data_IF_815878035123
#
_entry.id   IF_815878035123
#
_cell.length_a   1.000
_cell.length_b   1.000
_cell.length_c   1.000
_cell.angle_alpha   90.00
_cell.angle_beta   90.00
_cell.angle_gamma   90.00
#
_symmetry.space_group_name_H-M   'P 1'
#
loop_
_entity.id
_entity.type
_entity.pdbx_description
1 polymer ?
#
# COMPACT_ATOMS: atom_id res chain seq x y z
N UNK A 1 2.33 -56.91 -13.70
CA UNK A 1 2.49 -55.27 -14.25
C UNK A 1 1.43 -54.71 -14.55
N UNK A 2 1.34 -53.69 -13.35
CA UNK A 2 0.13 -52.55 -13.10
C UNK A 2 -0.26 -52.36 -11.87
N UNK A 3 1.37 -51.53 -10.81
CA UNK A 3 1.25 -50.49 -9.75
C UNK A 3 1.97 -49.44 -9.87
N UNK A 4 2.35 -48.96 -11.33
CA UNK A 4 3.31 -47.79 -11.17
C UNK A 4 2.66 -46.08 -11.80
N UNK A 5 1.36 -46.30 -12.08
CA UNK A 5 1.21 -45.10 -13.06
C UNK A 5 0.11 -44.26 -11.63
N UNK A 6 -0.01 -43.98 -10.87
CA UNK A 6 -0.90 -43.63 -9.86
C UNK A 6 0.06 -42.29 -9.22
N UNK A 7 1.16 -42.68 -9.28
CA UNK A 7 2.05 -41.32 -8.52
C UNK A 7 2.11 -40.63 -9.46
N UNK A 8 2.35 -40.56 -10.77
CA UNK A 8 2.82 -39.50 -11.71
C UNK A 8 1.74 -38.69 -11.89
N UNK A 9 0.70 -38.72 -11.54
CA UNK A 9 -0.63 -37.60 -11.54
C UNK A 9 -0.38 -36.92 -10.43
N UNK A 10 -0.10 -37.07 -9.61
CA UNK A 10 -0.62 -36.00 -8.13
C UNK A 10 0.67 -35.31 -7.77
N UNK A 11 1.79 -35.23 -9.12
CA UNK A 11 3.05 -34.15 -8.52
C UNK A 11 2.65 -33.16 -9.82
N UNK A 12 1.66 -33.42 -10.51
CA UNK A 12 0.85 -32.29 -11.75
C UNK A 12 0.40 -31.04 -11.41
N UNK A 13 -0.18 -31.73 -9.95
CA UNK A 13 -1.46 -30.50 -9.65
C UNK A 13 -0.54 -29.57 -8.57
N UNK A 14 1.04 -29.19 -8.38
CA UNK A 14 1.21 -27.85 -8.24
C UNK A 14 1.23 -27.12 -9.46
N UNK A 15 -0.62 -26.47 -9.46
CA UNK A 15 -0.83 -25.24 -10.06
C UNK A 15 -0.12 -24.30 -8.99
N UNK A 16 1.22 -23.91 -10.34
CA UNK A 16 1.44 -22.65 -10.08
C UNK A 16 0.93 -21.66 -9.75
N UNK A 17 0.05 -21.03 -8.38
CA UNK A 17 -0.15 -20.08 -8.37
C UNK A 17 0.27 -19.25 -8.67
N UNK A 18 0.90 -18.58 -9.85
CA UNK A 18 1.79 -17.44 -9.84
C UNK A 18 0.93 -16.29 -9.07
N UNK A 19 1.55 -15.80 -8.00
CA UNK A 19 1.58 -14.37 -7.27
C UNK A 19 1.19 -13.65 -7.80
N UNK A 20 -0.12 -13.04 -8.21
CA UNK A 20 -0.99 -11.69 -8.99
C UNK A 20 -0.83 -10.78 -8.01
N UNK A 21 -0.07 -9.67 -8.39
CA UNK A 21 -0.01 -8.42 -8.10
C UNK A 21 -1.96 -7.67 -7.83
N UNK A 22 -1.97 -7.42 -6.69
CA UNK A 22 -3.21 -6.64 -6.41
C UNK A 22 -3.45 -5.36 -7.06
N UNK A 23 -3.48 -4.97 -8.22
CA UNK A 23 -3.02 -3.71 -9.28
C UNK A 23 -4.54 -3.45 -9.21
N UNK A 24 -4.84 -1.99 -9.23
CA UNK A 24 -5.91 -1.16 -9.34
C UNK A 24 -7.07 -1.12 -8.10
N UNK A 25 -6.21 -1.55 -6.83
CA UNK A 25 -7.12 -1.58 -5.44
C UNK A 25 -6.37 -0.92 -4.60
N UNK A 26 -6.86 -0.35 -3.40
CA UNK A 26 -6.18 0.48 -2.37
C UNK A 26 -6.10 -0.58 -1.65
N UNK A 27 -4.92 -0.76 -1.15
CA UNK A 27 -4.56 -1.97 0.14
C UNK A 27 -3.90 -0.86 1.11
N UNK A 28 -4.98 -1.06 2.24
CA UNK A 28 -4.32 -0.63 3.48
C UNK A 28 -3.47 -1.45 4.37
N UNK A 29 -3.12 -0.15 5.25
CA UNK A 29 -2.18 -0.45 6.32
C UNK A 29 -2.39 0.40 7.60
N UNK A 30 -3.00 0.00 8.59
CA UNK A 30 -3.15 1.06 9.74
C UNK A 30 -1.69 0.70 10.50
N UNK A 31 -1.39 1.99 10.90
CA UNK A 31 -0.02 1.55 11.11
C UNK A 31 0.12 1.72 12.53
N UNK A 32 -0.26 2.40 13.43
CA UNK A 32 -0.32 2.43 14.45
C UNK A 32 -2.26 1.94 15.66
N UNK A 33 -2.00 1.68 16.88
CA UNK A 33 -3.27 1.51 17.31
C UNK A 33 -4.25 2.63 17.11
N UNK A 34 -5.65 2.18 17.52
CA UNK A 34 -6.50 3.69 16.86
C UNK A 34 -6.75 4.06 18.72
N UNK A 35 -7.16 5.38 18.12
CA UNK A 35 -7.39 6.59 19.28
C UNK A 35 -8.72 7.33 19.10
N UNK A 36 -9.46 7.12 20.19
CA UNK A 36 -10.48 8.25 20.41
C UNK A 36 -10.25 9.45 20.86
N UNK A 37 -10.37 10.45 20.76
CA UNK A 37 -10.06 11.90 21.29
C UNK A 37 -11.06 11.48 21.97
N UNK A 38 -10.96 12.54 23.48
CA UNK A 38 -11.53 12.70 24.63
C UNK A 38 -12.79 13.14 24.39
N UNK A 39 -12.35 14.62 23.37
CA UNK A 39 -13.78 15.14 22.94
C UNK A 39 -14.67 14.53 22.43
N UNK A 40 -14.43 12.95 21.79
CA UNK A 40 -15.21 12.81 21.18
C UNK A 40 -15.39 10.84 22.16
N UNK A 41 -15.29 10.99 23.15
CA UNK A 41 -15.78 9.68 23.81
C UNK A 41 -17.20 9.28 24.03
N UNK A 42 -17.66 8.41 24.02
CA UNK A 42 -19.02 7.67 23.79
C UNK A 42 -19.75 8.03 22.13
N UNK A 43 -18.64 8.39 21.12
CA UNK A 43 -18.75 8.76 19.80
C UNK A 43 -18.51 7.45 19.32
N UNK A 44 -19.18 6.77 18.32
CA UNK A 44 -18.61 5.58 17.50
C UNK A 44 -17.24 6.55 16.40
N UNK A 45 -16.20 7.34 16.82
CA UNK A 45 -15.44 8.36 16.02
C UNK A 45 -14.22 7.42 16.52
N UNK A 46 -13.31 7.01 15.48
CA UNK A 46 -11.76 6.52 16.01
C UNK A 46 -10.74 7.07 15.07
N UNK A 47 -9.86 7.01 15.44
CA UNK A 47 -8.80 7.93 13.75
C UNK A 47 -7.38 6.64 14.22
N UNK A 48 -6.39 6.97 13.19
CA UNK A 48 -5.03 5.99 13.26
C UNK A 48 -4.27 6.41 12.35
N UNK A 49 -2.94 6.53 12.21
CA UNK A 49 -2.20 6.93 11.50
C UNK A 49 -2.07 5.39 10.69
N UNK A 50 -2.71 6.06 9.12
CA UNK A 50 -2.40 4.96 7.90
C UNK A 50 -1.52 5.09 6.87
N UNK A 51 -1.62 3.76 6.04
CA UNK A 51 -1.01 4.02 4.72
C UNK A 51 -1.58 3.12 3.97
N UNK A 52 -1.37 3.96 2.49
CA UNK A 52 -2.56 3.68 1.29
C UNK A 52 -1.19 3.08 0.36
N UNK A 53 -1.05 1.67 -0.12
CA UNK A 53 -0.65 1.69 -1.61
C UNK A 53 -1.18 0.82 -2.50
N UNK A 54 -0.74 1.74 -3.52
CA UNK A 54 -1.76 1.46 -4.69
C UNK A 54 -0.88 1.29 -6.13
N UNK A 55 -1.06 -0.41 -6.81
CA UNK A 55 -0.01 -0.71 -7.58
C UNK A 55 -0.90 -0.51 -9.08
N UNK A 56 -0.95 0.79 -9.90
CA UNK A 56 -1.21 0.82 -11.36
C UNK A 56 -0.88 -0.37 -12.36
N UNK A 57 -1.53 -0.57 -13.15
CA UNK A 57 -1.66 -1.51 -14.51
C UNK A 57 -0.50 -0.74 -15.17
N UNK A 58 -0.40 0.58 -15.71
CA UNK A 58 0.47 1.17 -16.29
C UNK A 58 2.22 0.87 -15.77
N UNK A 59 2.20 0.26 -14.45
CA UNK A 59 3.49 -0.08 -13.97
C UNK A 59 3.64 1.42 -13.28
N UNK A 60 3.00 2.72 -12.41
CA UNK A 60 3.43 3.82 -11.69
C UNK A 60 2.84 2.67 -10.27
N UNK A 61 3.60 3.49 -9.38
CA UNK A 61 3.28 2.66 -7.96
C UNK A 61 2.79 4.36 -6.93
N UNK A 62 1.85 4.32 -6.67
CA UNK A 62 1.62 5.20 -5.41
C UNK A 62 1.27 4.90 -4.39
N UNK A 63 1.70 5.74 -3.10
CA UNK A 63 1.62 5.59 -1.43
C UNK A 63 1.16 6.95 -1.08
N UNK A 64 0.18 6.61 -0.05
CA UNK A 64 -0.37 7.95 0.94
C UNK A 64 -0.22 7.20 2.42
N UNK A 65 0.42 8.73 3.37
CA UNK A 65 0.27 8.21 4.85
C UNK A 65 -0.03 9.33 5.04
N UNK A 66 -1.11 9.20 5.72
CA UNK A 66 -2.04 10.06 6.49
C UNK A 66 -2.69 9.19 7.66
N UNK A 67 -3.52 10.07 8.56
CA UNK A 67 -4.36 9.90 9.82
C UNK A 67 -5.93 9.04 8.46
N UNK A 68 -6.70 8.07 9.48
CA UNK A 68 -7.71 7.81 9.11
C UNK A 68 -8.16 7.93 10.03
N UNK A 69 -10.15 8.17 9.61
CA UNK A 69 -10.86 8.54 10.56
C UNK A 69 -12.15 7.45 10.22
N UNK A 70 -12.01 6.54 11.26
CA UNK A 70 -13.80 5.84 11.11
C UNK A 70 -14.85 6.38 11.58
N UNK A 71 -15.48 6.35 11.16
CA UNK A 71 -17.10 6.74 11.81
C UNK A 71 -17.93 5.63 11.45
N UNK A 72 -18.42 5.42 12.89
CA UNK A 72 -19.86 4.15 12.73
C UNK A 72 -19.49 2.46 12.50
N UNK A 73 -18.63 2.64 12.58
CA UNK A 73 -17.88 1.42 11.92
C UNK A 73 -17.93 0.64 11.12
N UNK A 74 -18.55 1.77 9.79
CA UNK A 74 -18.74 1.41 8.43
C UNK A 74 -18.01 2.19 7.43
N UNK A 75 -17.38 3.37 7.39
CA UNK A 75 -16.95 4.13 6.64
C UNK A 75 -15.48 4.72 7.09
N UNK A 76 -14.77 4.73 5.95
CA UNK A 76 -13.12 5.05 6.48
C UNK A 76 -13.13 6.35 5.60
N UNK A 77 -12.69 7.73 5.90
CA UNK A 77 -12.37 8.67 5.39
C UNK A 77 -10.69 9.53 5.89
N UNK A 78 -10.16 9.76 5.14
CA UNK A 78 -9.06 10.61 4.80
C UNK A 78 -9.10 11.92 5.61
N UNK A 79 -8.13 11.80 6.71
CA UNK A 79 -7.96 13.48 7.70
C UNK A 79 -7.59 14.25 6.53
N UNK A 80 -8.45 15.53 6.35
CA UNK A 80 -8.20 16.73 6.03
C UNK A 80 -6.93 17.48 6.27
N UNK A 81 -7.11 17.49 8.01
CA UNK A 81 -5.69 17.84 8.45
C UNK A 81 -4.60 16.84 8.50
N UNK A 82 -3.40 17.80 8.23
CA UNK A 82 -2.53 17.31 8.18
C UNK A 82 -1.32 16.81 9.27
N UNK A 83 -0.52 15.64 9.37
CA UNK A 83 -0.22 15.92 8.42
C UNK A 83 -0.16 14.97 7.06
N UNK A 84 -0.16 14.70 5.97
CA UNK A 84 0.22 14.01 4.57
C UNK A 84 1.04 13.59 4.52
N UNK A 85 2.02 12.68 3.31
CA UNK A 85 2.80 12.30 2.62
C UNK A 85 2.53 11.68 1.67
N UNK A 86 2.74 11.81 0.29
CA UNK A 86 2.56 10.96 -0.64
C UNK A 86 4.23 10.45 -1.38
N UNK A 87 3.93 9.76 -1.94
CA UNK A 87 4.97 9.43 -3.24
C UNK A 87 4.85 9.06 -4.17
N UNK A 88 4.85 8.71 -5.59
CA UNK A 88 5.07 8.15 -6.30
C UNK A 88 6.41 7.69 -7.25
N UNK A 89 6.06 6.47 -7.91
CA UNK A 89 7.01 5.46 -8.40
C UNK A 89 6.82 4.84 -9.71
N UNK A 90 7.73 3.27 -9.96
CA UNK A 90 7.61 2.85 -10.94
C UNK A 90 7.92 0.97 -9.89
N UNK A 91 6.89 0.28 -10.40
CA UNK A 91 7.15 -0.75 -9.61
C UNK A 91 7.40 -2.24 -10.70
N UNK A 92 7.45 -3.07 -10.50
CA UNK A 92 8.26 -4.19 -11.09
C UNK A 92 7.80 -5.55 -10.15
N UNK A 93 6.93 -6.83 -10.69
CA UNK A 93 6.92 -7.98 -10.33
C UNK A 93 7.75 -8.94 -10.68
N UNK A 94 8.70 -9.93 -9.27
CA UNK A 94 9.65 -10.78 -9.83
C UNK A 94 9.09 -12.09 -8.80
N UNK A 95 8.50 -12.96 -9.30
CA UNK A 95 8.11 -13.68 -8.57
C UNK A 95 6.96 -12.94 -7.97
N UNK A 96 7.08 -13.93 -6.14
CA UNK A 96 6.10 -13.18 -5.46
C UNK A 96 6.47 -12.04 -4.84
N UNK A 97 7.33 -11.02 -5.36
CA UNK A 97 7.70 -10.13 -4.98
C UNK A 97 7.41 -8.64 -5.82
N UNK A 98 7.29 -7.29 -5.63
CA UNK A 98 6.98 -6.38 -5.87
C UNK A 98 8.47 -5.49 -5.13
N UNK A 99 9.28 -5.06 -6.31
CA UNK A 99 10.11 -4.23 -6.11
C UNK A 99 9.63 -2.65 -6.76
N UNK A 100 9.76 -2.01 -5.93
CA UNK A 100 9.43 -0.57 -6.13
C UNK A 100 10.59 0.67 -5.80
N UNK A 101 10.73 1.78 -7.15
CA UNK A 101 11.15 2.68 -6.92
C UNK A 101 10.61 4.03 -7.01
N UNK A 102 10.65 4.54 -5.78
CA UNK A 102 9.91 5.55 -5.71
C UNK A 102 10.64 7.18 -6.69
N UNK A 103 10.43 7.64 -7.51
CA UNK A 103 10.48 8.72 -8.47
C UNK A 103 10.38 10.05 -7.33
N UNK A 104 9.52 10.42 -6.88
CA UNK A 104 8.88 11.80 -6.47
C UNK A 104 8.16 11.34 -4.86
N UNK A 105 8.11 12.55 -4.10
CA UNK A 105 7.82 12.67 -2.58
C UNK A 105 6.56 13.79 -2.75
N UNK A 106 5.73 14.14 -2.06
CA UNK A 106 5.57 15.28 -2.04
C UNK A 106 5.73 16.23 -0.96
N UNK A 107 6.71 16.23 0.02
CA UNK A 107 7.37 16.84 0.76
C UNK A 107 8.93 16.48 1.04
N UNK A 108 9.44 17.35 1.37
CA UNK A 108 11.16 17.57 1.18
C UNK A 108 11.48 16.56 2.86
N UNK A 109 10.90 17.02 3.87
CA UNK A 109 11.19 16.25 4.81
C UNK A 109 11.00 14.81 5.19
N UNK A 110 10.46 14.13 4.54
CA UNK A 110 9.85 12.71 4.51
C UNK A 110 10.94 11.95 2.90
N UNK A 111 11.67 12.61 2.35
CA UNK A 111 12.51 12.66 1.31
C UNK A 111 13.86 11.04 1.77
N UNK A 112 13.95 11.33 3.06
CA UNK A 112 15.09 11.01 3.48
C UNK A 112 14.43 9.04 3.78
N UNK A 113 13.30 9.01 4.08
CA UNK A 113 12.63 8.06 4.58
C UNK A 113 12.29 7.05 3.70
N UNK A 114 11.47 8.08 2.42
CA UNK A 114 10.73 7.52 1.80
C UNK A 114 11.60 7.04 0.04
N UNK A 115 12.40 8.05 0.04
CA UNK A 115 13.56 7.41 -1.28
C UNK A 115 14.36 5.81 -0.79
N UNK A 116 14.00 5.72 -0.15
CA UNK A 116 14.75 4.36 -0.14
C UNK A 116 13.77 2.91 -0.79
N UNK A 117 14.93 2.66 -1.47
CA UNK A 117 14.06 1.31 -2.37
C UNK A 117 12.70 0.37 -0.88
N UNK A 118 11.80 -0.15 -2.01
CA UNK A 118 10.94 -0.72 -1.70
C UNK A 118 10.85 -2.33 -1.76
N UNK A 119 10.80 -3.59 -1.41
CA UNK A 119 10.02 -4.45 -1.69
C UNK A 119 8.68 -4.81 -1.06
N UNK A 120 7.65 -5.41 -1.58
CA UNK A 120 6.70 -6.24 -0.76
C UNK A 120 6.77 -7.89 -1.40
N UNK A 121 6.04 -8.67 -0.51
CA UNK A 121 5.70 -9.78 -0.92
C UNK A 121 4.15 -9.73 -0.82
N UNK A 122 3.74 -10.36 -2.21
CA UNK A 122 2.52 -11.34 -2.55
C UNK A 122 2.43 -11.99 -1.81
N UNK A 123 0.51 -11.73 -0.55
CA UNK A 123 0.01 -12.75 -0.37
C UNK A 123 -1.47 -12.56 -0.41
N UNK A 124 -1.88 -13.80 -0.87
CA UNK A 124 -3.16 -13.78 -1.93
C UNK A 124 -3.69 -12.17 -2.52
N UNK A 125 -4.88 -11.43 -1.77
CA UNK A 125 -4.93 -10.42 -2.27
C UNK A 125 -4.57 -9.17 -1.60
N UNK A 126 -3.32 -9.41 -0.99
CA UNK A 126 -2.45 -8.47 0.13
C UNK A 126 -1.15 -8.55 -0.42
N UNK A 127 -0.36 -7.23 0.44
CA UNK A 127 1.11 -7.63 0.25
C UNK A 127 1.31 -6.96 1.27
N UNK A 128 2.55 -7.77 1.87
CA UNK A 128 3.58 -7.12 2.65
C UNK A 128 4.44 -6.52 2.49
N UNK A 129 4.87 -5.28 3.73
CA UNK A 129 6.35 -4.69 3.50
C UNK A 129 6.45 -3.65 4.32
N UNK A 130 7.20 -2.60 3.88
CA UNK A 130 7.53 -1.29 4.99
C UNK A 130 7.73 -0.74 4.21
N UNK A 131 5.96 0.49 3.65
CA UNK A 131 5.98 1.64 3.08
C UNK A 131 5.90 2.94 4.33
N UNK A 132 6.95 3.57 4.23
CA UNK A 132 7.10 4.55 4.86
C UNK A 132 8.20 4.17 6.23
N UNK A 133 8.73 2.93 6.39
CA UNK A 133 9.73 2.95 7.28
C UNK A 133 9.99 2.72 9.02
N UNK A 134 8.21 2.55 8.61
CA UNK A 134 7.48 1.56 10.16
C UNK A 134 7.50 0.12 10.67
N UNK A 135 8.35 -0.32 9.89
CA UNK A 135 8.65 -1.85 9.82
C UNK A 135 7.48 -2.54 8.79
N UNK A 136 7.99 -4.05 8.65
CA UNK A 136 7.06 -4.65 8.12
C UNK A 136 5.51 -4.81 8.35
N UNK A 137 4.54 -4.85 7.13
CA UNK A 137 2.89 -4.78 7.94
C UNK A 137 2.57 -5.46 6.66
N UNK A 138 1.59 -5.65 7.02
CA UNK A 138 0.38 -6.00 5.74
C UNK A 138 -0.22 -5.23 5.55
N UNK A 139 -0.23 -5.10 4.35
CA UNK A 139 -1.70 -4.16 3.29
C UNK A 139 -2.53 -4.96 2.82
N UNK A 140 -4.29 -4.49 2.99
CA UNK A 140 -5.43 -5.35 2.49
C UNK A 140 -6.16 -4.22 2.16
N UNK A 141 -6.89 -5.16 1.11
CA UNK A 141 -7.78 -4.77 -0.22
C UNK A 141 -8.49 -3.81 1.04
N UNK A 142 -9.18 -2.70 0.75
CA UNK A 142 -10.49 -1.66 1.31
C UNK A 142 -11.00 -1.22 0.17
N UNK A 143 -12.43 -1.50 0.73
CA UNK A 143 -13.86 -1.19 0.25
C UNK A 143 -14.52 -0.43 0.74
N UNK A 144 -14.33 0.14 1.86
CA UNK A 144 -14.58 1.26 2.92
C UNK A 144 -14.19 2.31 2.58
N UNK A 145 -13.71 2.82 1.94
CA UNK A 145 -12.49 3.77 2.18
C UNK A 145 -13.27 5.04 1.20
N UNK A 146 -13.46 6.09 1.68
CA UNK A 146 -13.94 6.64 1.19
C UNK A 146 -13.14 7.90 0.61
N UNK A 147 -12.52 8.29 -0.71
CA UNK A 147 -11.13 8.68 -1.11
C UNK A 147 -11.43 9.68 -2.14
N UNK A 148 -12.24 10.56 -2.43
CA UNK A 148 -13.02 11.61 -3.45
C UNK A 148 -12.00 12.12 -4.29
N UNK A 149 -10.86 12.57 -2.97
CA UNK A 149 -9.51 13.24 -3.73
C UNK A 149 -8.44 12.77 -3.83
N UNK A 150 -8.63 11.54 -4.12
CA UNK A 150 -7.37 10.41 -4.64
C UNK A 150 -6.61 11.37 -5.66
N UNK A 151 -7.19 11.60 -6.41
CA UNK A 151 -6.81 12.30 -7.61
C UNK A 151 -5.26 13.07 -7.48
N UNK A 152 -6.47 14.34 -6.66
CA UNK A 152 -5.86 15.12 -5.64
C UNK A 152 -4.50 14.90 -5.23
N UNK A 153 -4.27 14.10 -4.40
CA UNK A 153 -2.95 13.51 -3.72
C UNK A 153 -2.07 12.72 -4.82
N UNK A 154 -2.45 12.00 -5.66
CA UNK A 154 -1.55 11.70 -6.89
C UNK A 154 -0.95 13.11 -7.54
N UNK A 155 -1.55 14.02 -7.75
CA UNK A 155 -1.22 14.65 -8.45
C UNK A 155 -0.36 15.89 -8.02
N UNK A 156 -0.67 15.96 -6.22
CA UNK A 156 -0.10 16.17 -5.62
C UNK A 156 2.00 16.22 -5.44
N UNK A 157 1.92 14.79 -5.27
CA UNK A 157 3.10 13.98 -5.77
C UNK A 157 3.70 14.19 -7.10
N UNK A 158 2.96 14.27 -8.10
CA UNK A 158 3.33 14.49 -9.78
C UNK A 158 4.34 15.76 -9.59
N UNK A 159 3.33 16.76 -9.16
CA UNK A 159 4.10 18.21 -9.36
C UNK A 159 4.98 18.84 -8.34
N UNK A 160 5.21 17.59 -7.47
CA UNK A 160 5.99 17.77 -6.13
C UNK A 160 7.81 18.02 -7.11
N UNK A 161 7.88 19.34 -6.32
CA UNK A 161 9.88 19.24 -6.41
C UNK A 161 10.42 18.84 -6.43
N UNK A 162 10.42 17.59 -5.03
CA UNK A 162 11.25 16.88 -4.66
C UNK A 162 11.53 15.33 -5.17
N UNK A 163 12.59 15.31 -5.61
CA UNK A 163 12.94 13.73 -6.24
C UNK A 163 13.50 13.29 -5.65
N UNK A 164 13.34 11.47 -5.39
CA UNK A 164 14.04 10.87 -4.79
C UNK A 164 15.90 10.93 -6.00
N UNK A 165 16.81 11.04 -4.86
CA UNK A 165 18.09 10.73 -5.01
C UNK A 165 18.47 9.48 -5.91
N UNK A 166 19.22 9.95 -7.16
CA UNK A 166 19.53 8.45 -7.65
C UNK A 166 18.63 8.10 -9.12
N UNK A 167 17.18 8.53 -8.87
CA UNK A 167 16.25 8.28 -10.22
C UNK A 167 16.54 8.75 -11.45
N UNK A 168 17.11 8.69 -12.23
CA UNK A 168 17.03 9.31 -13.64
C UNK A 168 15.60 9.39 -14.19
N UNK A 169 15.60 10.22 -14.64
CA UNK A 169 13.98 9.94 -15.54
C UNK A 169 13.98 9.49 -16.86
#
# INVERSE_FOLDING_TARGET
>A
MRKYAAAAVLVMLVACHRAKVPHEQFLLRIDRPWQTPAALAGKRIRSAPATIVYFRNDGEYFELHFHLIEQNEETLYISENLPRASAIGKWVQKGETIEVTRRKVSRADVTTFLCTPLMFHISGYSVTGNAGGKGDGMYAPVTRLVAPDFQSYLKEARESPFNCPGVKE
#
